data_IF_027269652499
#
_entry.id   IF_027269652499
#
_cell.length_a   1.000
_cell.length_b   1.000
_cell.length_c   1.000
_cell.angle_alpha   90.00
_cell.angle_beta   90.00
_cell.angle_gamma   90.00
#
_symmetry.space_group_name_H-M   'P 1'
#
loop_
_entity.id
_entity.type
_entity.pdbx_description
1 polymer ?
#
# COMPACT_ATOMS: atom_id res chain seq x y z
N UNK A 1 26.07 -11.59 17.58
CA UNK A 1 26.20 -12.34 16.56
C UNK A 1 25.19 -12.08 14.80
N UNK A 2 26.04 -11.37 14.19
CA UNK A 2 25.39 -10.27 13.08
C UNK A 2 25.91 -11.12 11.51
N UNK A 3 24.13 -11.97 11.64
CA UNK A 3 24.11 -12.90 10.32
C UNK A 3 22.83 -12.26 9.33
N UNK A 4 24.22 -10.81 8.72
CA UNK A 4 23.83 -10.11 7.83
C UNK A 4 23.39 -10.94 6.59
N UNK A 5 22.41 -10.94 6.35
CA UNK A 5 21.69 -11.16 5.27
C UNK A 5 21.92 -10.75 4.11
N UNK A 6 22.72 -11.55 2.78
CA UNK A 6 22.93 -10.52 1.86
C UNK A 6 21.72 -10.40 1.17
N UNK A 7 20.90 -9.54 0.71
CA UNK A 7 19.68 -9.20 0.44
C UNK A 7 20.02 -9.00 -0.96
N UNK A 8 20.05 -9.57 -2.16
CA UNK A 8 20.54 -9.60 -3.53
C UNK A 8 19.41 -8.80 -3.69
N UNK A 9 20.24 -6.83 -4.18
CA UNK A 9 18.95 -6.14 -4.43
C UNK A 9 19.02 -6.56 -6.40
N UNK A 10 18.00 -6.43 -6.92
CA UNK A 10 17.97 -7.11 -8.01
C UNK A 10 16.95 -5.23 -8.68
N UNK A 11 17.59 -5.19 -9.94
CA UNK A 11 17.32 -3.60 -10.58
C UNK A 11 15.88 -4.23 -11.31
N UNK A 12 14.76 -3.81 -11.34
CA UNK A 12 13.26 -3.93 -11.74
C UNK A 12 13.22 -2.60 -13.01
N UNK A 13 12.80 -3.37 -14.07
CA UNK A 13 12.11 -1.62 -15.23
C UNK A 13 11.04 -1.73 -15.11
N UNK A 14 10.00 -0.16 -14.50
CA UNK A 14 8.78 -0.04 -14.64
C UNK A 14 8.15 0.53 -15.91
N UNK A 15 7.16 0.75 -15.95
CA UNK A 15 6.71 1.76 -17.15
C UNK A 15 5.32 2.29 -16.20
N UNK A 16 5.39 3.34 -16.14
CA UNK A 16 4.14 3.90 -15.58
C UNK A 16 3.94 5.07 -16.23
N UNK A 17 2.47 5.39 -17.49
CA UNK A 17 1.99 5.61 -18.12
C UNK A 17 3.29 5.99 -19.64
N UNK A 18 4.22 7.24 -19.78
CA UNK A 18 4.84 7.73 -20.72
C UNK A 18 6.00 7.46 -19.54
N UNK A 19 6.43 7.03 -18.84
CA UNK A 19 7.67 7.12 -18.14
C UNK A 19 8.09 5.30 -18.18
N UNK A 20 9.49 5.65 -18.12
CA UNK A 20 10.45 3.99 -17.98
C UNK A 20 11.08 4.93 -16.41
N UNK A 21 10.80 3.31 -15.61
CA UNK A 21 11.59 4.19 -14.42
C UNK A 21 12.33 2.93 -14.16
N UNK A 22 13.27 2.97 -13.56
CA UNK A 22 14.58 1.82 -12.85
C UNK A 22 14.00 1.64 -11.24
N UNK A 23 13.73 0.70 -10.78
CA UNK A 23 14.26 0.45 -9.24
C UNK A 23 14.83 -0.43 -9.00
N UNK A 24 14.87 -0.35 -7.84
CA UNK A 24 16.21 -1.63 -7.22
C UNK A 24 15.44 -2.10 -5.96
N UNK A 25 15.57 -2.96 -5.35
CA UNK A 25 14.54 -3.87 -4.63
C UNK A 25 15.31 -4.92 -3.98
N UNK A 26 15.59 -5.57 -2.91
CA UNK A 26 15.56 -6.65 -2.59
C UNK A 26 14.42 -8.16 -3.29
N UNK A 27 15.69 -8.95 -3.82
CA UNK A 27 15.02 -9.99 -3.95
C UNK A 27 13.81 -10.84 -3.79
N UNK A 28 12.75 -11.30 -4.21
CA UNK A 28 11.67 -11.48 -3.29
C UNK A 28 11.83 -13.04 -2.64
N UNK A 29 11.18 -12.11 -1.17
CA UNK A 29 11.36 -13.75 -0.34
C UNK A 29 10.26 -14.41 -0.75
N UNK A 30 9.92 -15.48 -0.34
CA UNK A 30 9.55 -17.03 -0.74
C UNK A 30 7.49 -16.56 -0.61
N UNK A 31 7.40 -15.51 0.42
CA UNK A 31 5.91 -15.31 1.04
C UNK A 31 5.41 -14.46 0.26
N UNK A 32 5.93 -13.14 -0.35
CA UNK A 32 5.32 -12.31 -1.39
C UNK A 32 5.97 -11.98 -2.17
N UNK A 33 6.36 -12.78 -2.86
CA UNK A 33 6.60 -12.95 -4.50
C UNK A 33 6.42 -11.78 -5.99
N UNK A 34 4.98 -11.21 -5.18
CA UNK A 34 4.47 -10.69 -6.26
C UNK A 34 4.09 -8.97 -5.65
N UNK A 35 4.61 -8.94 -4.87
CA UNK A 35 5.23 -7.24 -3.67
C UNK A 35 6.48 -6.74 -3.42
N UNK A 36 6.95 -5.85 -4.30
CA UNK A 36 8.00 -5.62 -4.47
C UNK A 36 8.08 -4.07 -3.57
N UNK A 37 9.03 -4.11 -3.29
CA UNK A 37 9.49 -2.68 -2.53
C UNK A 37 11.03 -2.02 -2.95
N UNK A 38 10.59 -1.02 -3.94
CA UNK A 38 11.25 -0.49 -4.88
C UNK A 38 11.50 0.84 -4.39
N UNK A 39 13.19 1.29 -4.20
CA UNK A 39 13.96 2.74 -4.35
C UNK A 39 14.31 2.91 -5.60
N UNK A 40 13.35 4.37 -6.12
CA UNK A 40 13.28 4.23 -7.06
C UNK A 40 14.80 5.27 -7.70
N UNK A 41 15.72 4.82 -9.10
CA UNK A 41 17.28 5.32 -9.28
C UNK A 41 16.21 6.60 -10.11
N UNK A 42 16.97 7.80 -9.82
CA UNK A 42 17.31 8.88 -10.45
C UNK A 42 18.07 9.30 -10.66
N UNK A 43 18.32 9.72 -11.88
CA UNK A 43 19.73 10.00 -12.61
C UNK A 43 19.88 11.19 -12.60
N UNK A 44 21.01 11.85 -12.54
CA UNK A 44 21.28 13.64 -11.81
C UNK A 44 19.91 14.74 -12.80
N UNK A 45 20.26 14.01 -14.03
CA UNK A 45 19.04 15.28 -14.92
C UNK A 45 17.71 14.69 -14.66
N UNK A 46 17.00 13.67 -14.21
CA UNK A 46 15.81 13.49 -13.45
C UNK A 46 15.67 14.50 -12.70
N UNK A 47 16.41 14.79 -11.08
CA UNK A 47 16.67 15.09 -10.07
C UNK A 47 16.45 17.00 -10.53
N UNK A 48 17.33 17.71 -11.78
CA UNK A 48 16.58 18.88 -11.70
C UNK A 48 15.63 19.42 -12.37
N UNK A 49 15.08 18.10 -13.40
CA UNK A 49 14.03 18.06 -13.77
C UNK A 49 13.18 18.16 -12.59
N UNK A 50 12.90 17.29 -11.76
CA UNK A 50 12.11 17.05 -10.83
C UNK A 50 11.80 18.31 -10.11
N UNK A 51 13.06 19.23 -9.61
CA UNK A 51 13.46 20.28 -9.11
C UNK A 51 12.31 21.42 -10.07
N UNK A 52 12.52 21.84 -11.39
CA UNK A 52 11.95 22.35 -12.29
C UNK A 52 10.76 22.36 -12.24
N UNK A 53 9.77 20.73 -12.10
CA UNK A 53 8.42 20.66 -12.43
C UNK A 53 7.98 21.30 -10.97
N UNK A 54 8.01 21.09 -9.79
CA UNK A 54 7.95 21.69 -8.45
C UNK A 54 7.57 23.00 -8.26
N UNK A 55 8.24 24.05 -9.23
CA UNK A 55 8.29 25.55 -9.31
C UNK A 55 7.38 26.02 -10.50
N UNK A 56 6.82 24.92 -11.46
CA UNK A 56 5.53 25.26 -12.38
C UNK A 56 4.58 25.44 -11.58
N UNK A 57 3.63 26.49 -12.10
CA UNK A 57 2.39 26.65 -12.03
C UNK A 57 1.31 25.32 -11.99
N UNK A 58 0.36 25.02 -10.71
CA UNK A 58 -0.55 24.12 -10.81
C UNK A 58 -1.05 23.00 -11.49
N UNK A 59 -1.81 24.29 -13.14
CA UNK A 59 -2.29 23.54 -14.21
C UNK A 59 -0.65 22.75 -15.03
N UNK A 60 0.22 23.45 -15.10
CA UNK A 60 1.19 22.53 -15.93
C UNK A 60 1.69 21.20 -15.35
N UNK A 61 1.55 21.84 -13.85
CA UNK A 61 1.89 20.45 -12.92
C UNK A 61 0.96 18.94 -12.87
N UNK A 62 -0.45 19.41 -13.38
CA UNK A 62 -1.54 18.30 -13.32
C UNK A 62 -1.39 18.26 -14.68
N UNK A 63 -1.05 18.51 -15.78
CA UNK A 63 -0.82 17.89 -17.80
C UNK A 63 -0.03 17.24 -17.67
N UNK A 64 1.48 17.48 -16.94
CA UNK A 64 2.59 16.71 -16.58
C UNK A 64 2.08 15.67 -15.75
N UNK A 65 1.74 15.50 -15.01
CA UNK A 65 1.50 14.15 -14.14
C UNK A 65 0.83 13.62 -14.52
N UNK A 66 -0.16 13.87 -15.47
CA UNK A 66 -1.17 12.54 -16.13
C UNK A 66 0.11 11.92 -17.65
N UNK A 67 0.30 12.99 -17.89
CA UNK A 67 1.53 11.95 -19.23
C UNK A 67 3.27 11.31 -18.69
N UNK A 68 3.14 11.98 -17.70
CA UNK A 68 4.88 11.87 -17.04
C UNK A 68 4.63 11.68 -15.41
N UNK A 69 3.58 10.56 -14.77
CA UNK A 69 3.33 10.71 -13.72
C UNK A 69 4.92 10.04 -12.84
N UNK A 70 5.73 9.80 -13.43
CA UNK A 70 7.07 9.17 -12.74
C UNK A 70 8.19 10.01 -11.97
N UNK A 71 7.66 11.12 -12.68
CA UNK A 71 8.68 12.16 -12.10
C UNK A 71 8.15 12.79 -10.53
N UNK A 72 6.41 12.63 -10.19
CA UNK A 72 5.98 12.50 -9.03
C UNK A 72 6.08 11.73 -8.07
N UNK A 73 6.79 10.93 -8.27
CA UNK A 73 6.93 9.52 -7.54
C UNK A 73 7.76 10.20 -6.24
N UNK A 74 7.47 9.20 -4.92
CA UNK A 74 8.36 9.19 -4.02
C UNK A 74 9.44 8.55 -4.13
N UNK A 75 10.46 8.48 -3.58
CA UNK A 75 12.30 7.96 -3.49
C UNK A 75 11.88 6.37 -3.69
N UNK A 76 10.81 6.00 -2.61
CA UNK A 76 10.28 4.71 -2.31
C UNK A 76 9.19 4.49 -2.56
N UNK A 77 8.59 3.05 -3.47
CA UNK A 77 7.77 2.63 -3.95
C UNK A 77 7.47 1.47 -3.26
N UNK A 78 6.35 1.12 -3.42
CA UNK A 78 5.61 -0.98 -3.18
C UNK A 78 4.73 -0.73 -4.49
N UNK A 79 5.52 -1.95 -5.37
CA UNK A 79 4.84 -2.37 -6.76
C UNK A 79 4.02 -4.05 -6.72
N UNK A 80 2.57 -4.10 -6.36
CA UNK A 80 2.21 -5.10 -6.28
C UNK A 80 2.02 -5.72 -7.93
N UNK A 81 2.59 -6.62 -8.31
CA UNK A 81 1.88 -7.28 -9.78
C UNK A 81 0.95 -7.82 -9.64
N UNK A 82 0.37 -8.05 -10.68
CA UNK A 82 -1.13 -9.53 -10.95
C UNK A 82 -0.38 -10.86 -10.89
N UNK A 83 -1.26 -10.91 -9.65
CA UNK A 83 -1.03 -12.61 -9.47
C UNK A 83 -1.50 -13.69 -10.69
N UNK A 84 -1.32 -14.66 -11.05
CA UNK A 84 -1.98 -15.14 -12.62
C UNK A 84 -2.92 -15.51 -11.68
N UNK A 85 -4.28 -15.34 -12.33
CA UNK A 85 -5.37 -15.67 -13.19
C UNK A 85 -6.25 -14.47 -12.09
N UNK A 86 -5.95 -14.34 -11.21
CA UNK A 86 -6.30 -13.15 -10.02
C UNK A 86 -6.76 -11.78 -10.93
N UNK A 87 -7.08 -11.31 -11.96
CA UNK A 87 -7.52 -10.27 -12.74
C UNK A 87 -8.66 -9.79 -11.81
N UNK A 88 -9.88 -10.12 -12.01
CA UNK A 88 -10.97 -9.52 -11.09
C UNK A 88 -10.55 -9.34 -9.90
N UNK A 89 -9.95 -9.72 -8.85
CA UNK A 89 -9.34 -9.31 -7.75
C UNK A 89 -8.81 -7.78 -7.69
N UNK A 90 -7.37 -7.80 -8.50
CA UNK A 90 -6.35 -7.23 -9.26
C UNK A 90 -7.34 -5.69 -9.25
N UNK A 91 -8.74 -5.95 -10.13
CA UNK A 91 -8.88 -4.88 -10.87
C UNK A 91 -10.12 -4.71 -9.80
N UNK A 92 -10.22 -5.02 -9.00
CA UNK A 92 -11.48 -4.90 -7.58
C UNK A 92 -10.41 -3.85 -7.16
N UNK A 93 -9.10 -4.65 -6.21
CA UNK A 93 -8.07 -3.50 -5.87
C UNK A 93 -7.73 -1.97 -6.54
N UNK A 94 -7.85 -1.81 -7.65
CA UNK A 94 -7.31 -0.71 -8.40
C UNK A 94 -8.92 0.38 -8.31
N UNK A 95 -10.19 -0.24 -8.67
CA UNK A 95 -11.20 0.43 -8.25
C UNK A 95 -11.49 1.22 -6.95
N UNK A 96 -11.32 0.11 -5.83
CA UNK A 96 -11.61 0.32 -4.53
C UNK A 96 -10.01 1.53 -3.91
N UNK A 97 -8.88 1.66 -4.52
CA UNK A 97 -8.86 2.60 -4.41
C UNK A 97 -8.73 3.93 -5.31
N UNK A 98 -9.35 3.80 -6.07
CA UNK A 98 -10.18 5.01 -6.61
C UNK A 98 -11.27 5.25 -6.29
N UNK A 99 -11.96 4.85 -5.79
CA UNK A 99 -13.39 5.03 -4.76
C UNK A 99 -12.69 5.77 -3.38
N UNK A 100 -11.71 4.89 -2.93
CA UNK A 100 -11.62 5.60 -1.43
C UNK A 100 -10.81 6.22 -1.70
N UNK A 101 -10.35 7.49 -2.62
CA UNK A 101 -9.16 8.31 -3.38
C UNK A 101 -9.19 9.44 -1.89
N UNK A 102 -10.03 9.73 -1.23
CA UNK A 102 -10.37 10.44 0.12
C UNK A 102 -9.48 9.99 1.25
N UNK A 103 -9.47 8.69 1.89
CA UNK A 103 -8.42 8.01 2.78
C UNK A 103 -7.10 7.59 2.14
N UNK A 104 -6.59 8.26 0.94
CA UNK A 104 -5.43 7.75 1.03
C UNK A 104 -4.92 8.07 1.60
N UNK A 105 -3.54 7.76 1.80
CA UNK A 105 -2.07 8.56 2.75
C UNK A 105 -2.47 8.35 4.01
N UNK A 106 -3.90 7.91 4.36
CA UNK A 106 -4.52 8.42 6.00
C UNK A 106 -4.95 6.81 6.34
N UNK A 107 -5.85 6.31 6.11
CA UNK A 107 -6.00 4.74 5.92
C UNK A 107 -5.53 3.92 5.12
N UNK A 108 -5.88 4.28 3.96
CA UNK A 108 -4.84 3.24 2.86
C UNK A 108 -3.95 3.78 2.43
N UNK A 109 -2.95 2.63 1.59
CA UNK A 109 -1.67 3.94 1.29
C UNK A 109 -2.42 4.80 -0.23
N UNK A 110 -1.35 5.77 -0.54
CA UNK A 110 -1.57 6.34 -1.59
C UNK A 110 -1.64 5.14 -3.10
N UNK A 111 -2.47 5.14 -3.86
CA UNK A 111 -2.04 5.00 -5.24
C UNK A 111 -2.04 6.18 -6.11
N UNK A 112 -0.47 5.38 -7.06
CA UNK A 112 -0.10 6.08 -7.75
C UNK A 112 -0.19 5.85 -9.41
N UNK A 113 -0.76 4.67 -9.53
CA UNK A 113 -1.53 4.42 -10.75
C UNK A 113 -1.00 3.00 -11.37
N UNK A 114 -1.87 2.40 -12.11
CA UNK A 114 -1.07 1.26 -12.28
C UNK A 114 0.05 0.91 -13.55
N UNK A 115 1.03 0.24 -13.66
CA UNK A 115 2.34 -0.05 -14.11
C UNK A 115 2.41 -1.42 -15.38
N UNK A 116 3.25 -1.31 -15.60
CA UNK A 116 3.90 -2.44 -16.32
C UNK A 116 5.60 -2.85 -15.27
N UNK A 117 5.23 -4.04 -14.65
CA UNK A 117 6.55 -4.53 -14.58
C UNK A 117 7.03 -5.87 -15.20
N UNK A 118 8.38 -5.90 -16.08
CA UNK A 118 8.89 -6.79 -16.56
C UNK A 118 7.62 -7.75 -17.98
N UNK A 119 6.60 -6.74 -18.41
CA UNK A 119 5.65 -7.47 -18.96
C UNK A 119 4.25 -7.37 -18.25
N UNK A 120 4.44 -7.82 -17.27
CA UNK A 120 3.25 -7.83 -16.11
C UNK A 120 2.62 -6.60 -15.99
N UNK A 121 1.43 -6.89 -15.79
CA UNK A 121 0.34 -5.66 -15.12
C UNK A 121 0.92 -5.43 -13.66
N UNK A 122 0.43 -4.77 -13.06
CA UNK A 122 1.05 -4.15 -11.40
C UNK A 122 0.19 -2.67 -11.14
N UNK A 123 0.21 -2.36 -10.21
CA UNK A 123 -0.09 -1.04 -9.35
C UNK A 123 0.87 -0.71 -8.45
N UNK A 124 1.60 0.31 -8.52
CA UNK A 124 2.50 1.49 -7.80
C UNK A 124 1.17 2.30 -6.58
N UNK A 125 1.99 1.87 -5.24
CA UNK A 125 1.36 2.42 -4.33
C UNK A 125 2.46 2.84 -3.36
N UNK A 126 2.02 3.48 -2.04
CA UNK A 126 2.54 4.37 -1.10
C UNK A 126 3.59 3.16 -0.33
N UNK A 127 4.74 3.67 -0.28
CA UNK A 127 5.75 2.57 0.57
C UNK A 127 5.57 3.23 1.96
N UNK A 128 4.43 2.28 3.03
CA UNK A 128 4.53 2.77 3.96
C UNK A 128 5.49 2.44 5.29
N UNK A 129 5.90 3.61 5.69
CA UNK A 129 6.95 3.82 6.82
C UNK A 129 6.32 3.02 7.97
N UNK A 130 6.02 1.80 8.53
CA UNK A 130 5.25 1.15 9.58
C UNK A 130 6.26 -0.11 9.30
N UNK A 131 4.61 -0.66 10.58
CA UNK A 131 5.19 -2.39 10.88
C UNK A 131 4.22 -3.07 10.76
N UNK A 132 3.88 -4.49 10.01
CA UNK A 132 2.38 -5.32 10.67
C UNK A 132 2.98 -5.29 12.34
N UNK A 133 1.32 -5.72 12.73
CA UNK A 133 1.53 -5.71 14.27
C UNK A 133 2.67 -7.18 14.63
N UNK A 134 2.96 -8.24 14.25
CA UNK A 134 3.97 -9.37 14.35
C UNK A 134 5.07 -9.17 13.99
N UNK A 135 5.79 -8.03 13.37
CA UNK A 135 7.17 -7.16 13.27
C UNK A 135 6.71 -6.02 14.29
N UNK A 136 6.10 -5.77 15.22
CA UNK A 136 7.25 -4.56 16.22
C UNK A 136 8.01 -5.42 17.14
N UNK A 137 8.86 -4.09 17.83
CA UNK A 137 9.49 -4.40 18.55
C UNK A 137 9.14 -3.76 19.93
N UNK A 138 9.79 -5.07 21.23
CA UNK A 138 9.40 -4.28 22.68
C UNK A 138 9.72 -3.03 22.36
N UNK A 139 8.53 -2.55 23.45
CA UNK A 139 7.21 -2.53 24.03
C UNK A 139 6.14 -2.31 23.25
N UNK A 140 5.37 -4.08 22.71
CA UNK A 140 4.24 -4.03 22.27
C UNK A 140 3.18 -3.10 22.33
N UNK A 141 2.64 -2.76 21.52
CA UNK A 141 1.04 -1.91 21.81
C UNK A 141 -0.14 -2.85 22.63
N UNK A 142 -0.56 -2.62 23.31
CA UNK A 142 -1.56 -3.33 24.00
C UNK A 142 -2.74 -3.34 23.07
N UNK A 143 -3.53 -4.77 23.17
CA UNK A 143 -4.75 -5.30 22.49
C UNK A 143 -5.98 -4.30 22.08
N UNK A 144 -6.03 -3.28 23.38
CA UNK A 144 -7.04 -2.41 23.25
C UNK A 144 -6.61 -1.21 22.48
N UNK A 145 -5.38 -0.44 22.72
CA UNK A 145 -4.67 0.26 21.94
C UNK A 145 -4.52 0.19 20.57
N UNK A 146 -4.56 -1.34 20.26
CA UNK A 146 -4.83 -1.85 18.93
C UNK A 146 -6.06 -2.02 18.19
N UNK A 147 -7.06 -2.44 19.44
CA UNK A 147 -8.71 -2.10 18.53
C UNK A 147 -8.84 -0.71 18.47
N UNK A 148 -8.51 0.24 19.25
CA UNK A 148 -9.09 1.57 19.25
C UNK A 148 -8.47 2.27 17.44
N UNK A 149 -7.16 1.64 17.22
CA UNK A 149 -6.35 2.30 16.33
C UNK A 149 -7.24 1.85 14.89
N UNK A 150 -7.50 0.55 15.13
CA UNK A 150 -8.88 -0.50 14.09
C UNK A 150 -10.26 0.25 14.29
N UNK A 151 -10.70 0.88 15.33
CA UNK A 151 -11.78 0.93 14.90
C UNK A 151 -11.94 2.32 14.30
N UNK A 152 -10.97 3.17 14.87
CA UNK A 152 -10.97 4.51 13.81
C UNK A 152 -10.73 3.76 11.93
N UNK A 153 -9.60 3.73 12.19
CA UNK A 153 -9.24 3.13 10.67
C UNK A 153 -10.59 2.50 9.73
N UNK A 154 -11.59 1.14 10.05
CA UNK A 154 -12.61 0.65 10.02
C UNK A 154 -13.94 1.43 9.86
N UNK A 155 -14.14 2.69 11.37
CA UNK A 155 -15.24 3.22 10.89
C UNK A 155 -14.80 4.24 9.44
N UNK A 156 -13.88 4.57 9.07
CA UNK A 156 -13.95 5.95 8.14
C UNK A 156 -13.92 4.56 6.71
N UNK A 157 -13.20 3.78 6.07
CA UNK A 157 -14.04 2.76 5.48
C UNK A 157 -15.21 2.80 5.50
N UNK A 158 -15.57 2.48 6.60
CA UNK A 158 -17.10 2.34 6.77
C UNK A 158 -18.40 3.46 5.60
N UNK A 159 -17.90 4.92 6.46
CA UNK A 159 -18.14 6.00 5.84
C UNK A 159 -18.37 6.09 4.64
N UNK A 160 -17.57 5.39 3.50
CA UNK A 160 -17.18 5.30 2.16
C UNK A 160 -18.34 3.92 1.80
N UNK A 161 -18.68 3.38 2.70
CA UNK A 161 -20.27 1.98 2.32
C UNK A 161 -18.80 0.83 1.98
N UNK A 162 -17.76 0.98 2.40
CA UNK A 162 -17.01 -0.56 2.10
C UNK A 162 -16.35 -1.26 3.58
N UNK A 163 -16.43 -2.44 3.07
CA UNK A 163 -16.07 -3.56 4.09
C UNK A 163 -14.80 -4.34 3.80
N UNK A 164 -13.94 -4.95 4.34
CA UNK A 164 -13.63 -6.00 3.98
C UNK A 164 -13.54 -6.96 4.32
N UNK A 165 -13.43 -8.38 3.63
CA UNK A 165 -13.45 -9.76 3.90
C UNK A 165 -12.16 -10.28 4.66
N UNK A 166 -11.07 -9.68 4.23
CA UNK A 166 -9.97 -9.81 4.77
C UNK A 166 -9.22 -9.68 5.94
N UNK A 167 -9.59 -10.84 7.05
CA UNK A 167 -9.01 -10.53 8.21
C UNK A 167 -7.63 -10.90 8.68
N UNK A 168 -6.93 -10.82 7.48
CA UNK A 168 -5.36 -11.28 8.47
C UNK A 168 -4.73 -10.01 8.80
N UNK A 169 -4.30 -10.25 9.94
CA UNK A 169 -3.12 -9.04 10.90
C UNK A 169 -1.97 -8.86 9.71
N UNK A 170 -1.70 -9.90 8.73
CA UNK A 170 -0.84 -8.86 7.76
C UNK A 170 -1.18 -7.81 6.58
N UNK A 171 -2.24 -7.50 6.63
CA UNK A 171 -3.41 -6.53 6.06
C UNK A 171 -3.19 -5.29 7.03
N UNK A 172 -2.58 -5.26 7.82
CA UNK A 172 -2.95 -4.28 8.69
C UNK A 172 -1.31 -3.40 9.12
N UNK A 173 -1.12 -2.03 8.61
CA UNK A 173 0.38 -1.82 9.27
C UNK A 173 0.01 -0.77 10.39
N UNK A 174 0.57 -0.61 11.16
CA UNK A 174 0.44 -0.36 12.07
C UNK A 174 1.76 1.62 11.87
N UNK A 175 1.07 2.29 12.37
CA UNK A 175 1.88 3.43 12.08
C UNK A 175 2.14 4.63 12.59
N UNK A 176 2.75 4.78 13.63
CA UNK A 176 2.99 5.86 15.05
C UNK A 176 1.29 5.41 15.74
N UNK A 177 0.55 6.89 15.75
CA UNK A 177 -0.79 6.96 16.25
C UNK A 177 -1.96 6.20 15.56
N UNK A 178 -1.80 5.75 14.54
CA UNK A 178 -3.08 4.82 13.87
C UNK A 178 -2.58 3.64 13.11
N UNK A 179 -3.57 3.26 12.37
CA UNK A 179 -3.29 1.58 11.48
C UNK A 179 -3.86 2.39 10.14
N UNK A 180 -2.86 1.71 9.33
CA UNK A 180 -3.37 1.82 7.27
C UNK A 180 -3.16 0.50 6.93
N UNK A 181 -4.65 0.07 7.03
CA UNK A 181 -5.19 -0.91 5.87
C UNK A 181 -4.68 -0.72 4.15
N UNK A 182 -3.58 -2.17 4.43
CA UNK A 182 -3.39 -2.53 2.87
C UNK A 182 -4.17 -3.69 2.34
N UNK A 183 -3.71 -4.01 1.01
CA UNK A 183 -4.20 -5.10 0.54
C UNK A 183 -5.95 -4.94 -0.16
N UNK A 184 -6.63 -4.34 -1.02
CA UNK A 184 -8.15 -4.00 -0.94
C UNK A 184 -8.28 -4.76 -2.18
N UNK A 185 -7.41 -5.77 -2.20
CA UNK A 185 -8.37 -7.36 -3.08
C UNK A 185 -9.60 -7.55 -3.07
N UNK A 186 -10.25 -8.28 -1.51
CA UNK A 186 -11.44 -8.45 -0.90
C UNK A 186 -12.21 -7.27 -0.84
N UNK A 187 -11.86 -6.19 -0.39
CA UNK A 187 -12.26 -5.12 -0.28
C UNK A 187 -14.13 -5.16 -1.05
N UNK A 188 -15.06 -4.45 -0.37
CA UNK A 188 -16.61 -4.71 -1.77
C UNK A 188 -17.62 -3.47 -0.83
N UNK A 189 -18.52 -3.93 -1.33
CA UNK A 189 -20.05 -2.98 -0.74
C UNK A 189 -20.42 -3.51 0.15
N UNK A 190 -20.24 -2.59 1.32
CA UNK A 190 -21.35 -3.00 2.44
C UNK A 190 -22.66 -2.78 2.38
N UNK A 191 -23.29 -3.80 2.71
CA UNK A 191 -24.91 -3.86 3.03
C UNK A 191 -25.20 -3.18 4.62
N UNK A 192 -26.16 -2.03 3.97
CA UNK A 192 -26.11 -0.52 4.96
C UNK A 192 -26.78 -1.69 5.80
N UNK A 193 -27.64 -2.12 5.79
CA UNK A 193 -28.22 -3.41 6.96
C UNK A 193 -26.95 -3.94 8.35
N UNK A 194 -26.09 -4.61 7.24
CA UNK A 194 -24.89 -5.23 8.11
C UNK A 194 -23.35 -4.70 8.34
N UNK A 195 -23.51 -3.46 8.04
CA UNK A 195 -22.08 -2.63 7.87
C UNK A 195 -21.47 -2.75 9.11
N UNK A 196 -22.14 -2.28 10.57
CA UNK A 196 -21.72 -2.01 11.91
C UNK A 196 -21.26 -3.51 12.10
N UNK A 197 -21.85 -4.52 12.17
CA UNK A 197 -21.75 -6.04 12.41
C UNK A 197 -20.56 -6.59 11.49
N UNK A 198 -20.31 -6.45 10.50
CA UNK A 198 -18.90 -6.83 9.97
C UNK A 198 -17.81 -6.18 10.54
N UNK A 199 -18.55 -4.78 10.77
CA UNK A 199 -16.69 -3.74 11.04
C UNK A 199 -16.88 -5.19 13.05
N UNK A 200 -17.93 -5.09 13.39
CA UNK A 200 -17.46 -5.57 15.17
C UNK A 200 -16.52 -7.10 14.40
N UNK A 201 -17.34 -8.02 13.60
CA UNK A 201 -16.57 -8.73 13.52
C UNK A 201 -15.10 -9.28 13.23
N UNK A 202 -14.52 -8.10 11.58
CA UNK A 202 -13.54 -8.36 11.56
C UNK A 202 -12.83 -7.71 12.57
N UNK A 203 -12.89 -6.57 13.37
CA UNK A 203 -12.64 -6.20 14.44
C UNK A 203 -12.02 -7.32 15.35
N UNK A 204 -12.62 -7.56 16.04
CA UNK A 204 -12.81 -8.85 17.42
C UNK A 204 -11.79 -10.02 16.48
N UNK A 205 -12.03 -10.41 15.18
CA UNK A 205 -11.26 -11.16 14.48
C UNK A 205 -9.73 -10.67 14.40
N UNK A 206 -9.03 -9.79 14.40
CA UNK A 206 -7.92 -9.25 14.21
C UNK A 206 -7.57 -9.05 15.79
N UNK A 207 -8.23 -8.46 16.31
CA UNK A 207 -7.88 -8.38 17.91
C UNK A 207 -7.44 -9.80 18.78
N UNK A 208 -8.30 -10.73 18.27
CA UNK A 208 -8.02 -12.16 18.47
C UNK A 208 -6.79 -12.54 17.91
N UNK A 209 -6.73 -12.81 16.73
CA UNK A 209 -5.18 -12.57 16.22
C UNK A 209 -4.15 -12.37 16.56
N UNK A 210 -4.14 -11.02 17.04
CA UNK A 210 -3.16 -10.42 17.83
C UNK A 210 -3.09 -10.80 19.41
N UNK A 211 -4.02 -11.13 19.61
CA UNK A 211 -4.13 -11.80 21.29
C UNK A 211 -2.93 -12.68 21.27
N UNK A 212 -3.58 -13.20 20.12
CA UNK A 212 -2.92 -14.40 19.88
C UNK A 212 -0.90 -14.87 20.11
N UNK A 213 -1.14 -13.60 19.51
CA UNK A 213 0.15 -13.17 18.95
C UNK A 213 1.54 -12.58 20.02
N UNK A 214 0.25 -11.66 21.03
CA UNK A 214 1.10 -11.73 22.37
C UNK A 214 1.19 -12.46 23.66
N UNK A 215 0.65 -13.82 23.16
CA UNK A 215 0.77 -14.55 24.27
C UNK A 215 1.78 -15.36 24.19
#
# INVERSE_FOLDING_TARGET
MEESEWKCFHQFTVRLGWNTLTGVGPANDCEHHHVLRLNICRSRTDRIIVRFLRWLPSPLQCAIRKFWPGYFLPGNIVLKKLKPQWDVEFDNEIAMYQRLRPLQGRVIPVYYGEARCEGVRAIILQDIHGVPPFGQQKPYITADEFRRKLEVAYQELCTFGVITDDDKLANTILVDDKVMLVDLEMACDADVNNRDSWRGFTIQGLVRQYKEFLS
#
